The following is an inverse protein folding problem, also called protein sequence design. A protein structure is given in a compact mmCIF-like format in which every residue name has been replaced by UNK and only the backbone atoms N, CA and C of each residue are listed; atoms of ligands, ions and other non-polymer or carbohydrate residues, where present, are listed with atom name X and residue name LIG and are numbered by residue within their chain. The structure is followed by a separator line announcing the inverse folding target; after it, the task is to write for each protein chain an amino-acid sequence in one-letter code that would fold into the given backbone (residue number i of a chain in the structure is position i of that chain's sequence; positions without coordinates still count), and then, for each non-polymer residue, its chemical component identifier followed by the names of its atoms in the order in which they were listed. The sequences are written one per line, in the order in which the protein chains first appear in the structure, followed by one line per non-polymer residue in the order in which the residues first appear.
data_IF_580185226253
#
_entry.id   IF_580185226253
#
_cell.length_a   1.000
_cell.length_b   1.000
_cell.length_c   1.000
_cell.angle_alpha   90.00
_cell.angle_beta   90.00
_cell.angle_gamma   90.00
#
_symmetry.space_group_name_H-M   'P 1'
#
loop_
_entity.id
_entity.type
_entity.pdbx_description
1 polymer ?
#
# COMPACT_ATOMS: atom_id res chain seq x y z
N UNK A 1 -104.74 -103.80 15.79
CA UNK A 1 -105.18 -104.23 17.06
C UNK A 1 -105.04 -103.44 18.17
N UNK A 2 -105.84 -102.99 18.74
CA UNK A 2 -105.97 -102.52 19.97
C UNK A 2 -104.66 -101.48 21.18
N UNK A 3 -104.70 -101.13 21.57
CA UNK A 3 -105.44 -100.04 22.58
C UNK A 3 -104.55 -98.97 23.68
N UNK A 4 -105.14 -97.98 23.03
CA UNK A 4 -105.09 -96.43 24.04
C UNK A 4 -105.30 -96.67 26.10
N UNK A 5 -104.53 -96.39 26.42
CA UNK A 5 -104.80 -95.53 27.72
C UNK A 5 -103.50 -95.07 28.96
N UNK A 6 -102.93 -93.81 29.34
CA UNK A 6 -103.99 -93.16 29.46
C UNK A 6 -103.41 -93.01 31.23
N UNK A 7 -102.79 -92.60 32.45
CA UNK A 7 -102.48 -91.13 32.99
C UNK A 7 -101.44 -90.84 34.13
N UNK A 8 -100.54 -90.32 34.16
CA UNK A 8 -100.98 -88.83 34.83
C UNK A 8 -99.89 -87.77 35.36
N UNK A 9 -99.65 -87.19 34.64
CA UNK A 9 -99.16 -85.51 35.37
C UNK A 9 -98.40 -85.51 36.28
N UNK A 10 -97.15 -84.40 36.20
CA UNK A 10 -97.03 -83.12 36.68
C UNK A 10 -95.55 -82.64 36.71
N UNK A 11 -94.79 -81.82 35.98
CA UNK A 11 -94.42 -80.35 36.30
C UNK A 11 -94.42 -79.37 35.40
N UNK A 12 -94.43 -78.62 34.82
CA UNK A 12 -94.22 -77.32 33.98
C UNK A 12 -93.17 -76.57 34.44
N UNK A 13 -91.88 -76.05 33.36
CA UNK A 13 -91.61 -74.79 33.62
C UNK A 13 -90.27 -74.52 33.99
N UNK A 14 -89.18 -75.00 33.15
CA UNK A 14 -87.44 -73.94 33.26
C UNK A 14 -87.08 -73.95 32.56
N UNK A 15 -87.15 -73.16 31.64
CA UNK A 15 -86.21 -71.79 30.47
C UNK A 15 -84.97 -72.57 29.66
N UNK A 16 -84.96 -72.18 28.41
CA UNK A 16 -84.08 -72.39 27.71
C UNK A 16 -82.70 -71.61 28.31
N UNK A 17 -81.72 -71.87 28.18
CA UNK A 17 -80.51 -71.45 28.80
C UNK A 17 -79.72 -72.17 27.01
N UNK A 18 -79.09 -71.01 26.88
CA UNK A 18 -78.14 -71.14 25.23
C UNK A 18 -76.98 -71.78 26.40
N UNK A 19 -76.00 -73.13 25.90
CA UNK A 19 -74.84 -73.27 26.46
C UNK A 19 -74.03 -72.23 25.91
N UNK A 20 -73.68 -71.32 26.41
CA UNK A 20 -72.61 -70.11 26.56
C UNK A 20 -71.19 -71.47 26.36
N UNK A 21 -70.48 -71.28 25.16
CA UNK A 21 -69.17 -72.39 24.94
C UNK A 21 -68.36 -71.11 25.51
N UNK A 22 -67.99 -71.23 27.04
CA UNK A 22 -67.17 -70.62 27.36
C UNK A 22 -65.69 -70.80 26.82
N UNK A 23 -64.84 -70.29 25.96
CA UNK A 23 -63.62 -70.23 25.90
C UNK A 23 -62.53 -70.89 26.67
N UNK A 24 -62.00 -72.15 26.79
CA UNK A 24 -61.53 -72.42 27.80
C UNK A 24 -59.76 -72.50 28.12
N UNK A 25 -59.83 -71.03 28.59
CA UNK A 25 -58.01 -71.56 28.69
C UNK A 25 -57.56 -72.03 29.39
N UNK A 26 -56.12 -72.50 28.39
CA UNK A 26 -54.97 -73.87 28.57
C UNK A 26 -54.62 -73.28 29.64
N UNK A 27 -54.22 -73.56 30.72
CA UNK A 27 -52.84 -72.98 31.70
C UNK A 27 -52.08 -74.57 31.85
N UNK A 28 -50.77 -75.05 31.87
CA UNK A 28 -50.11 -75.67 31.92
C UNK A 28 -48.66 -75.59 32.94
N UNK A 29 -48.65 -76.09 34.29
CA UNK A 29 -47.75 -75.38 34.91
C UNK A 29 -47.92 -75.30 36.70
N UNK A 30 -46.99 -74.91 37.19
CA UNK A 30 -47.25 -74.94 38.53
C UNK A 30 -47.65 -73.60 39.69
N UNK A 31 -49.19 -73.51 38.65
CA UNK A 31 -49.69 -72.52 39.25
C UNK A 31 -51.04 -72.59 38.47
N UNK A 32 -51.73 -73.41 38.38
CA UNK A 32 -52.78 -73.78 37.06
C UNK A 32 -54.26 -72.91 37.57
N UNK A 33 -54.50 -72.41 38.84
CA UNK A 33 -55.54 -71.70 39.83
C UNK A 33 -55.31 -70.26 39.30
N UNK A 34 -54.50 -69.59 39.11
CA UNK A 34 -53.88 -68.44 38.93
C UNK A 34 -53.76 -68.11 37.21
N UNK A 35 -54.79 -67.54 36.57
CA UNK A 35 -55.07 -67.50 35.27
C UNK A 35 -54.24 -65.98 34.78
N UNK A 36 -53.88 -66.23 33.68
CA UNK A 36 -53.59 -64.73 33.27
C UNK A 36 -54.53 -64.59 32.05
N UNK A 37 -55.88 -63.60 32.29
CA UNK A 37 -56.96 -63.50 31.47
C UNK A 37 -56.83 -63.03 29.79
N UNK A 38 -55.19 -62.13 29.85
CA UNK A 38 -54.66 -61.56 28.16
C UNK A 38 -54.42 -63.14 27.69
N UNK A 39 -54.12 -64.42 28.00
CA UNK A 39 -53.21 -65.40 27.20
C UNK A 39 -54.67 -66.49 26.62
N UNK A 40 -54.78 -67.05 25.74
CA UNK A 40 -55.78 -68.38 25.10
C UNK A 40 -54.56 -70.25 25.87
N UNK A 41 -53.49 -69.22 25.82
CA UNK A 41 -52.70 -70.65 26.40
C UNK A 41 -51.25 -69.73 27.05
N UNK A 42 -51.23 -70.58 28.56
CA UNK A 42 -50.20 -70.40 29.53
C UNK A 42 -49.40 -71.64 30.01
N UNK A 43 -48.20 -71.52 29.69
CA UNK A 43 -47.33 -72.47 30.01
C UNK A 43 -45.93 -71.69 31.40
N UNK A 44 -45.89 -72.36 32.32
CA UNK A 44 -45.83 -72.26 33.38
C UNK A 44 -44.79 -72.80 33.61
N UNK A 45 -43.58 -73.65 33.42
CA UNK A 45 -42.44 -74.38 33.95
C UNK A 45 -40.80 -73.56 34.07
N UNK A 46 -40.46 -74.05 35.04
CA UNK A 46 -39.23 -73.72 35.51
C UNK A 46 -38.08 -75.01 34.91
N UNK A 47 -38.36 -75.94 34.46
CA UNK A 47 -37.42 -76.85 33.68
C UNK A 47 -37.36 -77.47 32.16
N UNK A 48 -38.72 -76.52 32.01
CA UNK A 48 -39.22 -77.43 30.35
C UNK A 48 -39.72 -76.51 29.67
N UNK A 49 -39.60 -76.05 28.21
CA UNK A 49 -40.40 -75.48 27.63
C UNK A 49 -41.35 -75.57 26.59
N UNK A 50 -41.41 -74.78 25.68
CA UNK A 50 -42.73 -75.41 24.76
C UNK A 50 -41.83 -75.82 23.33
N UNK A 51 -41.50 -77.08 22.93
CA UNK A 51 -41.28 -77.41 21.91
C UNK A 51 -42.33 -77.15 20.54
N UNK A 52 -41.47 -76.22 19.78
CA UNK A 52 -42.61 -75.52 18.67
C UNK A 52 -42.53 -77.30 17.47
N UNK A 53 -43.31 -77.35 16.50
CA UNK A 53 -43.27 -78.27 15.13
C UNK A 53 -41.81 -77.48 14.73
N UNK A 54 -41.02 -78.70 14.61
CA UNK A 54 -39.91 -78.40 14.08
C UNK A 54 -39.96 -78.54 12.13
N UNK A 55 -39.98 -77.82 11.26
CA UNK A 55 -40.30 -77.97 9.61
C UNK A 55 -39.17 -77.42 9.08
N UNK A 56 -38.64 -78.40 8.12
CA UNK A 56 -37.87 -78.80 7.15
C UNK A 56 -37.75 -77.55 6.18
N UNK A 57 -38.53 -77.83 5.98
CA UNK A 57 -39.25 -77.04 4.59
C UNK A 57 -40.80 -76.24 4.86
N UNK A 58 -40.56 -75.29 4.70
CA UNK A 58 -41.60 -73.95 5.45
C UNK A 58 -42.43 -73.68 3.25
N UNK A 59 -41.77 -74.16 2.26
CA UNK A 59 -42.56 -73.54 1.13
C UNK A 59 -43.38 -74.72 0.40
N UNK A 60 -43.41 -75.74 1.41
CA UNK A 60 -44.76 -76.97 1.05
C UNK A 60 -46.36 -76.43 1.37
N UNK A 61 -47.07 -76.89 0.71
CA UNK A 61 -48.35 -76.93 1.09
C UNK A 61 -48.39 -77.49 2.29
N UNK A 62 -49.22 -77.52 3.02
CA UNK A 62 -50.33 -76.19 3.74
C UNK A 62 -49.46 -74.64 4.72
N UNK A 63 -48.19 -75.44 4.59
CA UNK A 63 -47.24 -74.33 5.47
C UNK A 63 -47.45 -72.89 4.36
N UNK A 64 -47.36 -72.90 3.30
CA UNK A 64 -47.62 -71.97 2.40
C UNK A 64 -48.79 -71.22 2.32
N UNK A 65 -49.65 -71.42 3.18
CA UNK A 65 -51.08 -71.05 3.34
C UNK A 65 -51.37 -70.52 4.83
N UNK A 66 -50.36 -71.47 5.90
CA UNK A 66 -51.02 -71.10 7.15
C UNK A 66 -51.17 -69.38 7.29
N UNK A 67 -51.84 -69.32 8.77
CA UNK A 67 -52.54 -68.27 9.33
C UNK A 67 -51.18 -67.49 9.47
N UNK A 68 -50.87 -65.85 9.37
CA UNK A 68 -50.14 -64.69 10.23
C UNK A 68 -50.38 -65.05 11.64
N UNK A 69 -49.23 -65.01 12.21
CA UNK A 69 -49.10 -65.26 13.17
C UNK A 69 -48.65 -66.41 14.06
N UNK A 70 -48.58 -67.81 12.95
CA UNK A 70 -48.34 -69.13 13.31
C UNK A 70 -47.22 -69.18 13.20
N UNK A 71 -46.24 -69.81 14.67
CA UNK A 71 -45.23 -70.11 14.65
C UNK A 71 -44.62 -71.87 14.73
N UNK A 72 -43.08 -71.77 14.15
CA UNK A 72 -42.74 -72.60 14.33
C UNK A 72 -41.63 -72.96 14.25
N UNK A 73 -40.62 -73.78 14.32
CA UNK A 73 -39.16 -73.95 14.58
C UNK A 73 -38.34 -74.55 13.37
N UNK A 74 -38.03 -73.78 12.46
CA UNK A 74 -37.22 -74.31 10.74
C UNK A 74 -35.84 -74.45 10.92
N UNK A 75 -35.86 -75.65 10.78
CA UNK A 75 -34.62 -76.93 10.76
C UNK A 75 -33.80 -76.36 10.03
N UNK A 76 -33.62 -75.85 9.03
CA UNK A 76 -33.00 -75.18 7.96
C UNK A 76 -31.60 -74.36 8.55
N UNK A 77 -32.21 -73.88 9.27
CA UNK A 77 -31.15 -72.36 9.96
C UNK A 77 -31.72 -72.44 11.52
N UNK A 78 -32.29 -73.75 11.70
CA UNK A 78 -32.37 -73.52 13.33
C UNK A 78 -32.82 -72.53 14.15
N UNK A 79 -33.59 -71.50 13.60
CA UNK A 79 -34.68 -70.34 14.01
C UNK A 79 -36.18 -70.58 14.18
N UNK A 80 -36.65 -69.95 15.24
CA UNK A 80 -37.79 -69.24 15.33
C UNK A 80 -38.27 -68.96 13.96
N UNK A 81 -39.61 -69.24 13.70
CA UNK A 81 -40.05 -68.66 12.45
C UNK A 81 -41.35 -68.26 13.14
N UNK A 82 -42.14 -67.22 12.73
CA UNK A 82 -43.31 -66.21 13.13
C UNK A 82 -43.76 -65.93 11.58
N UNK A 83 -44.83 -66.36 11.09
CA UNK A 83 -45.36 -66.14 10.13
C UNK A 83 -46.20 -64.91 9.90
N UNK A 84 -45.85 -64.04 9.33
CA UNK A 84 -46.46 -62.52 9.32
C UNK A 84 -46.53 -61.88 7.43
N UNK A 85 -47.69 -61.06 7.39
CA UNK A 85 -47.65 -60.88 5.84
C UNK A 85 -47.82 -61.96 4.88
N UNK A 86 -47.91 -62.94 4.78
CA UNK A 86 -48.10 -64.31 4.14
C UNK A 86 -46.74 -65.03 3.79
N UNK A 87 -45.64 -64.57 4.83
CA UNK A 87 -44.35 -64.99 4.30
C UNK A 87 -43.67 -65.79 6.32
N UNK A 88 -42.90 -66.77 6.00
CA UNK A 88 -42.34 -67.19 7.32
C UNK A 88 -41.25 -66.39 7.59
N UNK A 89 -41.14 -65.50 8.85
CA UNK A 89 -40.22 -64.57 9.14
C UNK A 89 -39.14 -64.87 10.38
N UNK A 90 -38.05 -64.74 10.54
CA UNK A 90 -37.39 -65.05 11.47
C UNK A 90 -37.74 -64.15 12.63
N UNK A 91 -37.47 -64.73 13.64
CA UNK A 91 -37.93 -63.99 14.68
C UNK A 91 -37.16 -63.18 15.28
N UNK A 92 -36.86 -61.63 14.88
CA UNK A 92 -35.84 -60.89 15.82
C UNK A 92 -35.62 -60.94 17.38
N UNK A 93 -34.52 -61.58 18.16
CA UNK A 93 -35.16 -61.05 19.67
C UNK A 93 -33.91 -60.11 20.38
N UNK A 94 -33.48 -59.56 19.37
CA UNK A 94 -32.20 -58.64 19.74
C UNK A 94 -32.20 -57.75 18.27
N UNK A 95 -31.76 -55.96 18.56
CA UNK A 95 -31.33 -55.55 17.20
C UNK A 95 -29.66 -55.81 17.27
N UNK A 96 -29.53 -57.29 16.81
CA UNK A 96 -27.92 -57.75 16.34
C UNK A 96 -27.68 -56.90 14.64
N UNK A 97 -26.59 -56.28 14.63
CA UNK A 97 -26.43 -55.62 13.72
C UNK A 97 -25.56 -56.56 12.56
N UNK A 98 -25.62 -57.94 13.17
CA UNK A 98 -24.69 -59.10 11.95
C UNK A 98 -26.01 -59.28 11.11
N UNK A 99 -26.90 -59.53 11.68
CA UNK A 99 -28.42 -59.87 10.98
C UNK A 99 -28.82 -59.01 9.94
N UNK A 100 -28.78 -57.87 9.68
CA UNK A 100 -28.74 -56.94 9.21
C UNK A 100 -28.35 -56.65 8.07
N UNK A 101 -28.57 -57.33 6.70
CA UNK A 101 -27.71 -57.16 6.10
C UNK A 101 -27.57 -56.33 5.52
N UNK A 102 -26.03 -55.59 5.11
CA UNK A 102 -25.53 -53.92 4.10
C UNK A 102 -26.56 -52.90 5.69
N UNK A 103 -25.92 -53.41 6.97
CA UNK A 103 -26.66 -52.23 8.04
C UNK A 103 -25.58 -51.08 7.78
N UNK A 104 -24.23 -51.53 7.76
CA UNK A 104 -23.46 -50.38 7.54
C UNK A 104 -23.04 -49.44 6.14
N UNK A 105 -23.43 -50.07 5.23
CA UNK A 105 -23.65 -49.73 4.12
C UNK A 105 -25.25 -48.59 3.65
N UNK A 106 -26.10 -49.10 4.74
CA UNK A 106 -27.33 -48.24 5.01
C UNK A 106 -27.18 -46.88 5.42
N UNK A 107 -26.11 -46.91 6.82
CA UNK A 107 -25.58 -45.90 7.42
C UNK A 107 -24.91 -45.27 7.10
N UNK A 108 -23.73 -46.16 6.04
CA UNK A 108 -22.76 -45.21 5.63
C UNK A 108 -23.40 -44.46 4.50
N UNK A 109 -24.78 -44.90 3.76
CA UNK A 109 -25.54 -43.84 2.87
C UNK A 109 -26.51 -42.98 3.53
N UNK A 110 -26.78 -42.98 4.30
CA UNK A 110 -27.32 -41.66 5.93
C UNK A 110 -26.62 -40.88 6.07
N UNK A 111 -25.48 -40.91 5.91
CA UNK A 111 -24.37 -40.20 5.99
C UNK A 111 -23.47 -39.71 4.92
N UNK A 112 -23.58 -39.97 3.80
CA UNK A 112 -22.66 -39.66 2.70
C UNK A 112 -23.44 -39.65 1.77
N UNK A 113 -25.58 -39.24 1.51
CA UNK A 113 -25.71 -39.69 0.05
C UNK A 113 -25.75 -38.27 -0.53
N UNK A 114 -24.69 -37.37 -0.13
CA UNK A 114 -24.29 -36.08 -0.65
C UNK A 114 -22.81 -35.56 -0.35
N UNK A 115 -22.14 -34.44 -1.12
CA UNK A 115 -21.13 -33.61 -1.19
C UNK A 115 -20.86 -33.25 0.54
N UNK A 116 -20.43 -33.55 1.53
CA UNK A 116 -20.23 -33.09 2.68
C UNK A 116 -19.53 -33.90 3.59
N UNK A 117 -19.15 -35.07 3.58
CA UNK A 117 -18.95 -36.10 4.52
C UNK A 117 -17.47 -37.30 3.64
N UNK A 118 -16.70 -37.24 4.01
CA UNK A 118 -16.05 -38.35 3.04
C UNK A 118 -15.39 -39.09 4.39
N UNK A 119 -15.00 -41.01 4.06
CA UNK A 119 -14.96 -41.38 5.04
C UNK A 119 -13.54 -41.75 4.35
N UNK A 120 -12.27 -41.86 5.33
CA UNK A 120 -11.01 -42.61 4.31
C UNK A 120 -10.76 -43.64 4.89
N UNK A 121 -11.35 -44.98 4.06
CA UNK A 121 -11.16 -46.78 5.04
C UNK A 121 -9.66 -47.06 5.31
N UNK A 122 -8.38 -46.29 4.44
CA UNK A 122 -7.56 -46.37 5.05
C UNK A 122 -6.64 -45.86 6.37
N UNK A 123 -7.30 -45.04 6.83
CA UNK A 123 -7.00 -43.94 7.70
C UNK A 123 -8.06 -43.59 8.79
N UNK A 124 -9.25 -44.39 9.02
CA UNK A 124 -10.60 -44.46 9.59
C UNK A 124 -10.86 -42.65 9.52
N UNK A 125 -10.76 -41.99 8.75
CA UNK A 125 -10.80 -40.66 9.13
C UNK A 125 -11.90 -39.91 8.48
N UNK A 126 -12.91 -39.05 9.09
CA UNK A 126 -13.90 -38.70 8.64
C UNK A 126 -13.41 -37.54 8.37
N UNK A 127 -14.03 -36.97 7.51
CA UNK A 127 -13.46 -35.46 6.48
C UNK A 127 -14.79 -34.59 6.15
N UNK A 128 -14.81 -33.41 5.95
CA UNK A 128 -15.95 -32.90 4.89
C UNK A 128 -15.52 -33.18 3.68
N UNK A 129 -16.45 -33.69 2.74
CA UNK A 129 -15.96 -33.56 1.46
C UNK A 129 -17.40 -32.09 0.80
N UNK A 130 -16.62 -31.08 1.33
CA UNK A 130 -16.86 -29.72 1.56
C UNK A 130 -16.42 -28.47 1.05
N UNK A 131 -15.06 -28.76 1.40
CA UNK A 131 -13.90 -27.68 1.36
C UNK A 131 -12.65 -28.08 0.71
N UNK A 132 -12.46 -28.94 -0.54
CA UNK A 132 -11.76 -29.27 -0.98
C UNK A 132 -12.07 -28.39 -2.85
N UNK A 133 -12.16 -27.62 -2.55
CA UNK A 133 -11.83 -26.88 -4.11
C UNK A 133 -11.76 -25.07 -4.22
N UNK A 134 -12.07 -24.70 -3.08
CA UNK A 134 -12.36 -23.18 -3.26
C UNK A 134 -11.69 -22.25 -1.91
N UNK A 135 -11.22 -22.90 -0.95
CA UNK A 135 -10.97 -21.95 0.19
C UNK A 135 -8.96 -21.47 -0.07
N UNK A 136 -9.18 -20.45 0.47
CA UNK A 136 -7.44 -20.34 0.67
C UNK A 136 -6.86 -20.99 1.71
N UNK A 137 -5.74 -21.16 1.25
CA UNK A 137 -5.08 -22.18 2.14
C UNK A 137 -3.74 -21.54 3.11
N UNK A 138 -4.09 -21.75 4.55
CA UNK A 138 -2.73 -20.81 5.42
C UNK A 138 -1.79 -20.71 5.00
N UNK A 139 -1.11 -21.76 3.92
CA UNK A 139 0.37 -21.85 3.02
C UNK A 139 0.12 -21.36 1.83
N UNK A 140 -1.09 -20.88 1.64
CA UNK A 140 -1.31 -20.61 0.08
C UNK A 140 -1.62 -21.88 -0.83
N UNK A 141 -2.06 -21.85 -2.42
CA UNK A 141 -2.61 -22.58 -3.19
C UNK A 141 -1.55 -22.24 -3.68
N UNK A 142 -1.73 -23.66 -4.63
CA UNK A 142 -0.58 -23.92 -6.04
C UNK A 142 -2.10 -23.66 -7.09
N UNK A 143 -2.05 -22.67 -8.03
CA UNK A 143 -3.05 -22.32 -8.58
C UNK A 143 -2.64 -22.53 -10.40
N UNK A 144 -3.56 -22.84 -11.02
CA UNK A 144 -3.43 -23.38 -12.57
C UNK A 144 -4.20 -22.62 -13.59
N UNK A 145 -4.58 -21.58 -13.31
CA UNK A 145 -5.32 -19.96 -13.81
C UNK A 145 -5.62 -18.97 -13.13
N UNK A 146 -5.56 -17.85 -13.25
CA UNK A 146 -5.67 -16.93 -12.24
C UNK A 146 -7.09 -16.90 -11.04
N UNK A 147 -6.90 -16.93 -9.86
CA UNK A 147 -8.10 -16.91 -9.20
C UNK A 147 -7.93 -15.36 -8.63
N UNK A 148 -9.36 -15.21 -8.05
CA UNK A 148 -10.16 -14.35 -7.07
C UNK A 148 -9.49 -14.79 -5.37
N UNK A 149 -9.39 -13.60 -4.53
CA UNK A 149 -9.18 -13.85 -3.16
C UNK A 149 -10.25 -12.54 -2.81
N UNK A 150 -11.21 -12.61 -2.22
CA UNK A 150 -11.97 -11.52 -2.17
C UNK A 150 -12.91 -11.06 -1.81
N UNK A 151 -13.97 -10.69 -1.93
CA UNK A 151 -15.57 -10.63 -2.05
C UNK A 151 -16.01 -9.80 -3.46
N UNK A 152 -16.88 -10.47 -3.60
CA UNK A 152 -17.54 -11.05 -4.87
C UNK A 152 -19.16 -9.77 -4.88
N UNK A 153 -19.54 -9.11 -3.50
CA UNK A 153 -20.08 -7.98 -3.23
C UNK A 153 -19.45 -6.54 -3.36
N UNK A 154 -20.29 -5.53 -2.70
CA UNK A 154 -20.21 -5.07 -2.39
C UNK A 154 -19.58 -4.24 -1.01
N UNK A 155 -18.58 -5.52 -0.58
CA UNK A 155 -18.32 -5.20 0.60
C UNK A 155 -16.70 -5.24 0.74
N UNK A 156 -15.94 -4.42 1.48
CA UNK A 156 -14.37 -4.47 1.59
C UNK A 156 -13.89 -5.84 1.87
N UNK A 157 -12.72 -5.88 1.81
CA UNK A 157 -11.85 -6.77 2.30
C UNK A 157 -10.92 -6.71 3.16
N UNK A 158 -11.30 -6.82 4.60
CA UNK A 158 -10.26 -6.48 5.79
C UNK A 158 -8.76 -7.95 5.75
N UNK A 159 -7.53 -7.34 6.21
CA UNK A 159 -6.73 -8.57 6.30
C UNK A 159 -6.18 -7.74 8.28
N UNK A 160 -6.77 -8.89 9.03
CA UNK A 160 -6.93 -8.94 10.51
C UNK A 160 -5.50 -9.59 11.15
N UNK A 161 -4.96 -9.11 11.84
CA UNK A 161 -4.01 -9.77 13.07
C UNK A 161 -4.35 -9.35 14.47
N UNK A 162 -4.27 -9.97 15.52
CA UNK A 162 -4.72 -10.08 16.83
C UNK A 162 -6.37 -9.93 16.59
N UNK A 163 -7.07 -10.34 15.99
CA UNK A 163 -8.34 -9.51 15.32
C UNK A 163 -8.98 -8.09 15.94
N UNK A 164 -7.67 -6.98 14.77
CA UNK A 164 -7.77 -5.93 14.58
C UNK A 164 -7.32 -5.78 13.22
N UNK A 165 -8.24 -4.66 12.53
CA UNK A 165 -7.97 -4.63 10.83
C UNK A 165 -6.31 -3.93 10.65
N UNK A 166 -5.60 -4.34 9.81
CA UNK A 166 -4.74 -3.80 9.66
C UNK A 166 -4.47 -3.52 8.40
N UNK A 167 -4.71 -4.06 6.93
CA UNK A 167 -4.95 -3.71 6.00
C UNK A 167 -6.74 -4.14 5.43
N UNK A 168 -6.82 -2.89 4.14
CA UNK A 168 -8.21 -3.27 3.75
C UNK A 168 -7.99 -2.96 2.14
N UNK A 169 -8.78 -3.63 1.35
CA UNK A 169 -8.94 -3.19 0.14
C UNK A 169 -10.52 -3.00 0.08
N UNK A 170 -10.63 -1.86 0.26
CA UNK A 170 -12.42 -1.17 0.03
C UNK A 170 -13.06 -1.67 -1.35
N UNK A 171 -14.62 -1.70 -1.55
CA UNK A 171 -15.60 -1.93 -2.50
C UNK A 171 -14.99 -1.20 -3.61
N UNK A 172 -14.96 0.10 -3.29
CA UNK A 172 -14.66 0.87 -4.40
C UNK A 172 -13.23 1.14 -4.69
N UNK A 173 -12.07 0.15 -4.27
CA UNK A 173 -11.00 -0.56 -4.60
C UNK A 173 -9.60 0.57 -4.02
N UNK A 174 -10.08 1.16 -3.48
CA UNK A 174 -8.70 1.93 -2.34
C UNK A 174 -8.09 1.04 -1.54
N UNK A 175 -7.08 1.12 -1.28
CA UNK A 175 -6.14 -0.03 -0.27
C UNK A 175 -5.76 1.43 0.71
N UNK A 176 -6.15 0.15 2.28
CA UNK A 176 -5.64 1.42 3.28
C UNK A 176 -4.72 0.53 4.36
N UNK A 177 -3.91 1.00 4.76
CA UNK A 177 -2.90 0.14 5.64
C UNK A 177 -3.33 1.31 7.00
N UNK A 178 -3.35 0.81 7.99
CA UNK A 178 -3.41 1.64 9.03
C UNK A 178 -4.63 1.92 9.50
N UNK A 179 -5.55 2.13 8.48
CA UNK A 179 -7.00 2.83 8.93
C UNK A 179 -7.59 2.45 7.66
N UNK A 180 -9.21 2.81 7.55
CA UNK A 180 -10.10 2.35 6.98
C UNK A 180 -10.88 3.59 6.63
N UNK A 181 -10.54 4.90 6.50
CA UNK A 181 -11.00 5.99 6.19
C UNK A 181 -10.37 6.55 5.62
N UNK A 182 -10.85 7.09 4.11
CA UNK A 182 -10.29 7.67 3.39
C UNK A 182 -11.00 8.57 3.06
N UNK A 183 -10.19 9.77 2.33
CA UNK A 183 -10.92 10.63 1.78
C UNK A 183 -12.39 10.83 1.24
N UNK A 184 -13.58 11.18 1.78
CA UNK A 184 -14.99 11.18 1.15
C UNK A 184 -14.86 11.51 -0.59
N UNK A 185 -14.03 13.19 -0.65
CA UNK A 185 -14.46 13.37 -1.94
C UNK A 185 -13.38 12.93 -2.90
N UNK A 186 -12.31 13.08 -2.54
CA UNK A 186 -10.95 12.79 -3.12
C UNK A 186 -10.19 11.60 -2.80
N UNK A 187 -11.06 10.55 -2.83
CA UNK A 187 -10.47 9.10 -2.40
C UNK A 187 -8.77 8.44 -3.05
N UNK A 188 -8.31 8.50 -1.86
CA UNK A 188 -6.73 7.62 -2.25
C UNK A 188 -6.63 6.63 -2.41
N UNK A 189 -6.04 5.72 -3.37
CA UNK A 189 -5.98 5.33 -4.00
C UNK A 189 -5.27 3.55 -3.06
N UNK A 190 -4.11 4.69 -2.79
CA UNK A 190 -3.53 3.75 -1.48
C UNK A 190 -3.61 4.74 -0.30
N UNK A 191 -3.97 4.49 1.00
CA UNK A 191 -3.73 5.20 2.21
C UNK A 191 -2.52 4.52 2.76
N UNK A 192 -2.08 4.73 3.67
CA UNK A 192 -0.68 4.66 4.87
C UNK A 192 -1.07 5.46 5.98
N UNK A 193 -1.59 5.29 7.01
CA UNK A 193 -1.75 5.47 8.12
C UNK A 193 -0.99 4.92 9.13
N UNK A 194 0.03 5.57 9.58
CA UNK A 194 0.62 5.16 10.57
C UNK A 194 0.08 5.33 12.08
N UNK A 195 -0.66 6.30 12.59
CA UNK A 195 -1.30 7.02 13.19
C UNK A 195 -0.81 7.38 14.23
N UNK A 196 -0.31 7.52 15.83
CA UNK A 196 0.78 8.00 16.81
C UNK A 196 1.20 6.93 17.20
N UNK A 197 2.66 7.30 16.33
CA UNK A 197 3.63 6.29 16.69
C UNK A 197 5.47 7.46 17.01
N UNK A 198 6.36 6.29 17.11
CA UNK A 198 7.29 6.62 17.53
C UNK A 198 8.07 6.61 16.70
N UNK A 199 7.83 5.80 15.12
CA UNK A 199 8.75 5.73 13.84
C UNK A 199 8.38 7.14 13.09
N UNK A 200 9.61 7.35 12.53
CA UNK A 200 9.72 8.51 12.03
C UNK A 200 9.67 7.71 10.45
N UNK A 201 9.45 6.61 10.01
CA UNK A 201 9.32 5.98 8.66
C UNK A 201 7.75 5.82 8.38
N UNK A 202 6.60 6.31 7.63
CA UNK A 202 5.87 6.12 7.67
C UNK A 202 5.92 5.15 6.01
N UNK A 203 6.85 4.82 4.89
CA UNK A 203 6.86 4.41 3.94
C UNK A 203 8.20 4.22 3.65
N UNK A 204 9.75 3.24 3.77
CA UNK A 204 10.58 3.40 3.15
C UNK A 204 10.61 2.16 2.02
N UNK A 205 11.02 2.47 0.91
CA UNK A 205 12.17 1.76 -0.03
C UNK A 205 13.36 1.38 0.23
N UNK A 206 13.07 0.20 -0.16
CA UNK A 206 14.65 -0.20 -0.69
C UNK A 206 14.99 -1.25 -1.54
N UNK A 207 16.02 -1.01 -2.26
CA UNK A 207 16.87 -2.58 -3.41
C UNK A 207 18.20 -2.42 -3.09
N UNK A 208 18.60 -3.71 -3.52
CA UNK A 208 20.29 -3.64 -4.31
C UNK A 208 20.32 -3.84 -5.42
N UNK A 209 20.64 -2.36 -6.05
CA UNK A 209 20.70 -1.89 -7.61
C UNK A 209 22.08 -1.58 -8.42
N UNK A 210 22.20 -2.13 -9.15
CA UNK A 210 24.00 -1.34 -9.52
C UNK A 210 22.68 -0.60 -11.04
N UNK A 211 21.93 0.24 -10.72
CA UNK A 211 21.55 0.94 -11.28
C UNK A 211 19.97 1.76 -10.86
N UNK A 212 19.01 2.41 -11.57
CA UNK A 212 18.11 3.28 -10.91
C UNK A 212 17.22 2.48 -10.10
N UNK A 213 17.18 2.55 -8.73
CA UNK A 213 15.89 2.63 -7.95
C UNK A 213 15.24 3.65 -7.64
N UNK A 214 13.42 3.95 -8.34
CA UNK A 214 12.77 5.12 -8.27
C UNK A 214 11.53 4.99 -7.12
N UNK A 215 11.15 6.20 -7.36
CA UNK A 215 9.71 6.46 -7.28
C UNK A 215 9.73 6.52 -8.34
N UNK A 216 8.96 6.33 -9.15
CA UNK A 216 8.13 6.54 -10.33
C UNK A 216 6.74 6.78 -11.02
N UNK A 217 6.28 8.24 -11.10
CA UNK A 217 4.88 8.66 -10.88
C UNK A 217 5.06 9.39 -12.19
N UNK A 218 3.63 9.25 -12.99
CA UNK A 218 3.38 10.28 -14.02
C UNK A 218 2.09 10.16 -14.29
N UNK A 219 1.91 11.34 -14.66
CA UNK A 219 0.60 11.81 -15.00
C UNK A 219 0.32 11.78 -16.36
N UNK A 220 -0.48 10.86 -16.96
CA UNK A 220 -0.47 10.29 -18.55
C UNK A 220 -1.29 11.42 -19.05
N UNK A 221 -2.08 12.07 -18.44
CA UNK A 221 -2.93 13.33 -19.17
C UNK A 221 -2.36 14.47 -19.35
N UNK A 222 -2.24 14.95 -21.11
CA UNK A 222 -1.83 15.72 -21.28
C UNK A 222 -2.02 17.33 -21.61
N UNK A 223 -3.75 17.66 -20.81
CA UNK A 223 -4.26 18.34 -20.60
C UNK A 223 -3.57 20.01 -20.28
N UNK A 224 -4.28 20.71 -20.47
CA UNK A 224 -3.84 22.13 -19.99
C UNK A 224 -3.33 22.54 -18.83
N UNK A 225 -3.76 21.72 -17.69
CA UNK A 225 -3.67 21.69 -16.23
C UNK A 225 -2.44 20.28 -15.59
N UNK A 226 -2.83 19.69 -16.24
CA UNK A 226 -2.22 18.34 -16.07
C UNK A 226 -0.47 18.27 -15.75
N UNK A 227 -0.53 17.84 -14.37
CA UNK A 227 1.07 17.74 -13.81
C UNK A 227 1.65 16.62 -13.18
N UNK A 228 2.61 16.08 -12.87
CA UNK A 228 3.25 14.98 -12.00
C UNK A 228 3.72 15.54 -10.89
N UNK A 229 3.15 15.96 -9.27
CA UNK A 229 3.94 15.74 -8.42
C UNK A 229 3.88 15.10 -6.77
N UNK A 230 5.12 15.59 -6.37
CA UNK A 230 5.12 15.20 -4.97
C UNK A 230 5.05 16.54 -4.03
N UNK A 231 4.20 16.57 -2.74
CA UNK A 231 3.60 17.61 -2.44
C UNK A 231 3.59 17.15 -1.00
N UNK A 232 4.23 18.29 0.24
CA UNK A 232 4.22 17.81 1.47
C UNK A 232 3.63 19.41 2.52
N UNK A 233 2.67 18.41 2.84
CA UNK A 233 2.00 19.81 3.68
C UNK A 233 2.57 19.91 5.60
N UNK A 234 2.52 21.09 5.70
CA UNK A 234 2.27 21.20 7.28
C UNK A 234 1.15 20.60 8.07
N UNK A 235 1.47 20.48 9.04
CA UNK A 235 -0.02 20.03 9.93
C UNK A 235 -1.31 20.15 9.57
N UNK A 236 -1.13 22.13 9.71
CA UNK A 236 -1.88 23.14 9.34
C UNK A 236 -2.02 23.55 7.60
N UNK A 237 -1.94 22.80 6.81
CA UNK A 237 -1.45 22.99 5.33
C UNK A 237 -2.67 22.24 5.06
N UNK A 238 -3.01 22.83 3.37
CA UNK A 238 -3.73 22.89 2.49
C UNK A 238 -3.22 22.97 0.83
N UNK A 239 -3.99 22.16 -0.53
CA UNK A 239 -3.87 22.87 -1.34
C UNK A 239 -3.54 24.09 -1.79
N UNK A 240 -3.51 25.04 -1.12
CA UNK A 240 -3.16 26.51 -1.28
C UNK A 240 -2.31 27.52 -0.46
N UNK A 241 -2.19 26.35 0.75
CA UNK A 241 -1.38 26.86 2.18
C UNK A 241 -0.42 26.17 2.77
N UNK A 242 0.70 26.57 3.43
CA UNK A 242 1.45 25.63 3.88
C UNK A 242 2.14 24.09 3.45
N UNK A 243 2.45 24.14 2.18
CA UNK A 243 3.14 23.60 1.47
C UNK A 243 4.37 23.35 0.55
N UNK A 244 5.33 22.90 0.48
CA UNK A 244 6.30 22.77 -0.53
C UNK A 244 6.06 21.11 -1.39
N UNK A 245 6.01 21.70 -2.83
CA UNK A 245 5.65 21.15 -4.24
C UNK A 245 7.23 21.21 -5.01
N UNK A 246 7.41 19.73 -5.44
CA UNK A 246 8.22 19.55 -6.46
C UNK A 246 7.20 18.87 -7.49
N UNK A 247 7.60 18.87 -8.93
CA UNK A 247 6.58 18.60 -9.78
C UNK A 247 7.16 19.11 -11.11
N UNK A 248 6.76 18.46 -12.27
CA UNK A 248 6.60 18.86 -13.62
C UNK A 248 5.22 19.06 -14.62
N UNK A 249 4.83 20.01 -15.33
CA UNK A 249 3.97 20.23 -15.89
C UNK A 249 4.02 19.38 -17.34
N UNK A 250 2.55 19.03 -17.70
CA UNK A 250 2.50 17.78 -19.01
C UNK A 250 2.74 18.75 -19.99
N UNK A 251 2.71 18.40 -21.30
CA UNK A 251 3.44 19.03 -22.61
C UNK A 251 2.32 19.63 -22.87
N UNK A 252 0.56 20.32 -22.74
CA UNK A 252 0.20 20.94 -22.82
C UNK A 252 -0.38 22.16 -21.90
N UNK A 253 0.11 21.58 -20.98
CA UNK A 253 0.01 22.54 -19.91
C UNK A 253 0.36 23.87 -20.34
N UNK A 254 -0.82 25.03 -19.88
CA UNK A 254 -0.77 26.39 -20.73
C UNK A 254 -1.21 27.93 -19.97
N UNK A 255 -0.51 27.86 -18.57
CA UNK A 255 -1.28 28.63 -17.55
C UNK A 255 -0.13 30.09 -17.44
N UNK A 256 -0.36 31.33 -17.52
CA UNK A 256 0.59 32.48 -17.89
C UNK A 256 1.25 32.66 -16.41
N UNK A 257 1.74 31.54 -15.77
CA UNK A 257 2.68 32.25 -14.67
C UNK A 257 4.46 31.35 -14.64
N UNK A 258 5.32 32.08 -13.94
CA UNK A 258 6.59 31.50 -13.86
C UNK A 258 6.93 30.18 -13.94
N UNK A 259 5.94 28.85 -13.37
CA UNK A 259 5.65 28.01 -13.02
C UNK A 259 5.14 27.25 -14.47
N UNK A 260 4.59 27.85 -15.19
CA UNK A 260 3.24 27.34 -16.50
C UNK A 260 3.64 27.07 -17.96
N UNK A 261 4.66 27.19 -18.33
CA UNK A 261 5.00 26.46 -18.99
C UNK A 261 4.81 25.09 -19.59
N UNK A 262 4.84 24.52 -20.65
CA UNK A 262 4.58 22.78 -21.42
C UNK A 262 6.22 22.52 -20.76
N UNK A 263 6.13 21.06 -19.82
CA UNK A 263 7.40 20.33 -19.45
C UNK A 263 7.80 21.35 -18.76
N UNK A 264 7.64 22.02 -17.89
CA UNK A 264 8.31 23.41 -16.36
C UNK A 264 8.80 22.76 -15.56
N UNK A 265 9.91 21.95 -15.24
CA UNK A 265 10.13 21.56 -13.91
C UNK A 265 10.12 22.29 -12.77
N UNK A 266 9.66 22.27 -11.38
CA UNK A 266 9.66 22.99 -10.70
C UNK A 266 9.99 22.75 -9.27
N UNK A 267 10.23 23.76 -8.25
CA UNK A 267 10.29 23.61 -6.98
C UNK A 267 9.72 24.56 -6.05
N UNK A 268 8.39 24.61 -5.47
CA UNK A 268 7.85 25.97 -4.74
C UNK A 268 7.44 25.60 -3.74
N UNK A 269 7.34 26.43 -2.74
CA UNK A 269 6.45 26.88 -1.41
C UNK A 269 5.42 27.66 -1.39
N UNK A 270 4.22 27.54 -0.16
CA UNK A 270 3.91 28.65 -0.12
C UNK A 270 3.86 28.54 1.93
N UNK A 271 3.88 29.30 1.99
CA UNK A 271 3.73 29.86 3.78
C UNK A 271 4.92 30.51 4.16
N UNK A 272 5.87 30.32 4.95
CA UNK A 272 6.90 31.39 5.49
C UNK A 272 8.59 30.90 4.13
N UNK A 273 9.03 31.50 5.19
CA UNK A 273 10.42 31.44 4.18
C UNK A 273 10.78 30.36 3.72
N UNK A 274 11.12 30.32 2.34
CA UNK A 274 11.68 28.74 1.54
C UNK A 274 13.28 28.91 1.85
N UNK A 275 13.96 27.94 2.73
CA UNK A 275 15.23 27.57 2.99
C UNK A 275 15.98 26.71 2.12
N UNK A 276 16.68 27.18 1.23
CA UNK A 276 17.67 26.08 0.28
C UNK A 276 19.01 26.17 0.52
N UNK A 277 19.53 25.15 0.97
CA UNK A 277 21.51 25.56 1.59
C UNK A 277 21.62 23.61 1.45
N UNK A 278 23.35 24.18 1.57
CA UNK A 278 23.90 22.58 1.50
C UNK A 278 24.77 23.04 3.43
N UNK A 279 24.04 22.32 4.59
CA UNK A 279 24.34 22.31 5.47
C UNK A 279 25.72 21.41 6.08
N UNK A 280 26.69 21.10 5.01
CA UNK A 280 27.91 20.23 4.90
C UNK A 280 28.64 21.44 5.55
N UNK A 281 30.49 21.70 6.12
CA UNK A 281 31.16 22.44 6.11
C UNK A 281 32.00 22.23 5.02
N UNK A 282 32.27 23.86 4.80
CA UNK A 282 32.83 23.77 3.39
C UNK A 282 32.16 23.54 2.03
N UNK A 283 31.27 22.99 2.28
CA UNK A 283 29.98 22.83 0.83
C UNK A 283 29.45 24.02 -0.08
N UNK A 284 29.29 24.06 -1.41
CA UNK A 284 28.88 25.11 -2.01
C UNK A 284 27.65 24.58 -1.97
N UNK A 285 26.62 26.07 -2.40
CA UNK A 285 25.33 25.55 -3.21
C UNK A 285 25.47 26.29 -4.62
N UNK A 286 25.37 25.02 -5.50
CA UNK A 286 25.77 25.02 -7.23
C UNK A 286 24.25 25.26 -7.57
N UNK A 287 24.32 26.18 -8.81
CA UNK A 287 23.14 26.22 -10.01
C UNK A 287 23.84 26.45 -11.05
N UNK A 288 23.23 25.48 -11.98
CA UNK A 288 23.30 24.85 -13.52
C UNK A 288 22.65 25.37 -14.21
N UNK A 289 23.02 25.59 -15.74
CA UNK A 289 22.37 25.99 -16.91
C UNK A 289 23.06 24.84 -18.08
N UNK A 290 21.94 24.25 -18.90
CA UNK A 290 22.02 23.55 -20.47
C UNK A 290 23.31 22.31 -19.72
N UNK A 291 23.11 21.63 -19.06
CA UNK A 291 23.88 20.17 -18.31
C UNK A 291 24.50 20.10 -16.80
N UNK A 292 25.15 19.22 -16.97
CA UNK A 292 25.07 18.43 -15.54
C UNK A 292 27.30 18.45 -15.59
N UNK A 293 27.55 19.03 -16.37
CA UNK A 293 28.82 19.18 -16.75
C UNK A 293 29.72 20.31 -16.09
N UNK A 294 30.56 20.28 -15.29
CA UNK A 294 31.57 21.50 -14.42
C UNK A 294 31.68 22.75 -15.37
N UNK A 295 31.53 22.36 -16.15
CA UNK A 295 31.16 23.79 -17.48
C UNK A 295 29.92 23.90 -17.53
N UNK A 296 28.90 24.01 -17.17
CA UNK A 296 27.67 24.20 -17.18
C UNK A 296 26.94 24.74 -15.41
N UNK A 297 28.34 25.50 -15.11
CA UNK A 297 27.96 26.20 -13.49
C UNK A 297 27.63 26.97 -13.83
N UNK A 298 26.76 27.87 -13.79
CA UNK A 298 26.18 29.49 -13.71
C UNK A 298 26.64 30.25 -12.63
N UNK A 299 26.26 29.48 -11.23
CA UNK A 299 26.31 30.55 -9.87
C UNK A 299 26.94 29.44 -8.99
N UNK A 300 27.85 30.10 -8.04
CA UNK A 300 27.76 29.24 -6.35
C UNK A 300 27.57 30.23 -5.47
N UNK A 301 27.69 30.06 -4.39
CA UNK A 301 27.50 30.98 -2.98
C UNK A 301 28.63 29.39 -2.70
N UNK A 302 29.80 29.82 -1.63
CA UNK A 302 30.95 28.72 -1.84
C UNK A 302 30.71 28.45 -0.08
N UNK A 303 31.67 27.60 0.36
CA UNK A 303 31.46 26.94 1.90
C UNK A 303 31.97 28.60 2.91
N UNK A 304 32.70 29.57 2.13
CA UNK A 304 33.02 30.69 2.84
C UNK A 304 32.06 31.68 2.89
N UNK A 305 30.90 31.80 2.07
CA UNK A 305 29.39 32.51 1.84
C UNK A 305 30.19 33.47 0.77
N UNK A 306 31.17 33.33 -0.48
CA UNK A 306 31.47 34.05 -1.41
C UNK A 306 30.26 33.96 -2.78
N UNK A 307 29.60 34.54 -3.24
CA UNK A 307 29.33 34.60 -4.70
C UNK A 307 29.76 34.55 -5.36
N UNK A 308 29.38 33.39 -6.19
CA UNK A 308 30.38 32.82 -7.88
C UNK A 308 29.34 33.48 -8.65
N UNK A 309 29.45 34.14 -10.16
CA UNK A 309 28.20 34.25 -11.21
C UNK A 309 29.77 33.62 -12.28
N UNK A 310 29.54 32.91 -12.96
CA UNK A 310 30.36 31.88 -13.71
C UNK A 310 32.47 32.12 -13.11
N UNK A 311 32.03 32.06 -11.85
CA UNK A 311 33.02 31.97 -11.34
C UNK A 311 33.35 30.72 -10.46
N UNK A 312 33.93 29.49 -10.28
CA UNK A 312 34.03 28.91 -9.49
C UNK A 312 34.94 28.93 -8.10
N UNK A 313 35.78 30.01 -8.60
CA UNK A 313 36.42 30.09 -6.95
C UNK A 313 36.55 31.81 -6.79
N UNK A 314 35.51 31.83 -5.85
CA UNK A 314 34.85 33.68 -5.98
C UNK A 314 36.32 33.92 -5.00
N UNK A 315 37.05 34.91 -5.14
CA UNK A 315 37.79 35.01 -4.42
C UNK A 315 37.21 36.49 -3.67
N UNK A 316 36.31 36.88 -3.61
CA UNK A 316 35.37 38.20 -3.03
C UNK A 316 34.24 37.98 -2.61
N UNK A 317 33.38 38.54 -1.98
CA UNK A 317 32.00 38.39 -1.80
C UNK A 317 30.88 38.19 -2.85
N UNK A 318 31.61 38.93 -3.62
CA UNK A 318 30.82 39.06 -5.09
C UNK A 318 31.94 38.77 -6.17
N UNK A 319 32.09 37.60 -6.75
CA UNK A 319 33.48 37.71 -7.88
C UNK A 319 32.25 37.17 -9.25
N UNK A 320 32.26 38.01 -9.81
CA UNK A 320 31.93 37.49 -11.14
C UNK A 320 33.25 37.43 -12.28
N UNK A 321 32.71 36.52 -12.92
CA UNK A 321 33.65 36.02 -13.93
C UNK A 321 32.99 36.42 -15.43
N UNK A 322 33.65 37.31 -16.17
CA UNK A 322 33.49 37.95 -17.34
C UNK A 322 32.67 39.21 -17.14
N UNK A 323 31.90 39.68 -18.25
CA UNK A 323 31.04 40.60 -18.38
C UNK A 323 29.76 41.11 -16.99
N UNK A 324 29.75 42.60 -17.09
CA UNK A 324 28.64 42.32 -16.22
C UNK A 324 27.96 43.49 -16.13
N UNK A 325 26.71 43.90 -15.40
CA UNK A 325 25.87 45.40 -15.90
C UNK A 325 25.01 45.61 -14.87
N UNK A 326 25.56 46.32 -14.15
CA UNK A 326 24.71 47.43 -12.84
C UNK A 326 23.97 48.39 -13.09
N UNK A 327 22.33 48.11 -12.44
CA UNK A 327 21.16 49.44 -12.86
C UNK A 327 20.72 49.15 -14.22
N UNK A 328 19.73 49.72 -14.61
CA UNK A 328 18.95 49.56 -15.53
C UNK A 328 19.64 50.26 -16.27
N UNK A 329 20.12 51.91 -16.14
CA UNK A 329 21.14 52.44 -17.43
C UNK A 329 22.34 52.24 -17.27
N UNK A 330 22.42 51.23 -16.67
CA UNK A 330 24.01 50.65 -16.89
C UNK A 330 24.33 50.23 -17.64
N UNK A 331 25.74 50.26 -18.51
CA UNK A 331 26.69 49.47 -19.62
C UNK A 331 26.96 48.00 -19.25
N UNK A 332 27.18 47.31 -20.48
CA UNK A 332 28.05 47.03 -19.94
C UNK A 332 29.70 46.56 -19.63
N UNK A 333 30.61 46.33 -18.54
CA UNK A 333 31.45 46.55 -18.53
C UNK A 333 32.06 45.24 -18.30
N UNK A 334 33.60 45.28 -18.51
CA UNK A 334 34.62 43.69 -18.64
C UNK A 334 35.33 44.01 -18.04
N UNK A 335 35.54 44.90 -16.75
CA UNK A 335 36.19 44.74 -15.59
C UNK A 335 36.11 46.19 -14.64
N UNK A 336 36.68 46.35 -13.93
CA UNK A 336 36.84 47.24 -12.93
C UNK A 336 37.92 47.24 -12.49
N UNK A 337 38.69 48.11 -12.54
CA UNK A 337 40.42 47.71 -11.60
C UNK A 337 40.59 48.98 -11.00
N UNK A 338 40.84 48.75 -9.68
CA UNK A 338 41.65 49.84 -8.61
C UNK A 338 42.77 49.25 -8.51
N UNK A 339 43.53 50.44 -9.14
CA UNK A 339 45.36 50.38 -8.88
C UNK A 339 45.46 51.87 -7.99
N UNK A 340 47.27 51.69 -8.40
CA UNK A 340 47.71 52.74 -8.06
C UNK A 340 49.17 52.89 -8.89
N UNK A 341 49.49 54.23 -8.63
CA UNK A 341 51.14 54.26 -9.11
C UNK A 341 51.74 55.79 -8.76
N UNK A 342 52.47 55.51 -8.85
CA UNK A 342 53.94 56.90 -8.02
C UNK A 342 54.66 57.47 -9.69
N UNK A 343 54.58 58.77 -9.51
CA UNK A 343 55.08 59.23 -10.33
C UNK A 343 56.39 60.18 -10.12
N UNK A 344 56.98 60.33 -10.73
CA UNK A 344 58.30 61.22 -9.75
C UNK A 344 59.12 62.17 -11.44
N UNK A 345 58.86 63.43 -10.90
CA UNK A 345 59.63 64.18 -12.16
C UNK A 345 59.68 65.55 -11.25
N UNK A 346 61.24 65.78 -10.36
CA UNK A 346 62.00 66.95 -9.73
C UNK A 346 62.57 67.32 -10.87
N UNK A 347 62.94 67.36 -12.31
CA UNK A 347 63.59 68.05 -13.32
C UNK A 347 63.07 68.60 -14.13
N UNK A 348 61.70 68.20 -14.34
CA UNK A 348 60.99 69.02 -15.86
C UNK A 348 60.26 70.52 -14.85
N UNK A 349 60.80 71.80 -15.50
CA UNK A 349 59.74 72.90 -14.95
C UNK A 349 58.54 72.78 -15.74
N UNK A 350 57.30 72.54 -14.78
CA UNK A 350 55.72 72.71 -15.34
C UNK A 350 55.37 74.70 -14.88
N UNK A 351 55.54 75.11 -16.13
CA UNK A 351 54.92 76.41 -16.53
C UNK A 351 53.47 76.91 -16.60
N UNK A 352 52.88 77.84 -16.78
CA UNK A 352 51.79 78.15 -17.35
C UNK A 352 51.69 78.34 -18.93
N UNK A 353 52.67 78.02 -19.50
CA UNK A 353 52.36 77.66 -20.84
C UNK A 353 53.25 76.02 -21.14
N UNK A 354 53.91 75.22 -20.80
CA UNK A 354 54.58 74.21 -20.30
C UNK A 354 53.63 73.60 -19.89
N UNK A 355 53.15 72.43 -20.08
CA UNK A 355 52.69 71.04 -19.34
C UNK A 355 53.52 69.88 -19.23
N UNK A 356 53.35 68.90 -18.12
CA UNK A 356 53.97 67.63 -18.29
C UNK A 356 52.66 66.61 -18.30
N UNK A 357 53.43 66.06 -19.94
CA UNK A 357 52.53 64.39 -19.20
C UNK A 357 53.24 63.57 -19.21
N UNK A 358 53.01 62.64 -18.40
CA UNK A 358 53.24 61.11 -18.04
C UNK A 358 52.55 60.06 -18.17
N UNK A 359 52.92 58.82 -18.36
CA UNK A 359 52.03 57.88 -18.40
C UNK A 359 52.68 56.69 -17.16
N UNK A 360 51.49 55.64 -17.24
CA UNK A 360 51.65 55.14 -15.92
C UNK A 360 51.16 53.62 -16.45
N UNK A 361 51.93 51.97 -15.94
CA UNK A 361 51.20 50.92 -16.57
C UNK A 361 49.85 50.51 -15.36
N UNK A 362 48.99 50.58 -16.37
CA UNK A 362 48.02 49.83 -15.27
C UNK A 362 47.52 48.55 -15.65
N UNK A 363 47.65 47.15 -15.62
CA UNK A 363 47.64 45.92 -16.72
C UNK A 363 46.01 45.66 -16.21
N UNK A 364 45.21 45.60 -17.52
CA UNK A 364 44.28 45.32 -17.59
C UNK A 364 43.64 47.08 -18.45
N UNK A 365 43.68 47.62 -18.53
CA UNK A 365 43.45 48.77 -19.04
C UNK A 365 42.67 48.58 -20.70
N UNK A 366 41.61 48.97 -20.76
CA UNK A 366 41.35 48.97 -21.81
C UNK A 366 41.84 50.48 -22.84
N UNK A 367 41.65 50.60 -23.74
CA UNK A 367 41.17 51.90 -25.01
C UNK A 367 40.02 52.00 -24.71
N UNK A 368 39.19 53.44 -24.35
CA UNK A 368 38.05 54.39 -24.20
C UNK A 368 37.26 53.96 -22.65
N UNK A 369 38.55 53.57 -21.79
CA UNK A 369 37.87 52.88 -20.62
C UNK A 369 38.09 54.13 -19.71
N UNK A 370 36.53 54.69 -18.68
CA UNK A 370 36.59 55.53 -18.11
C UNK A 370 37.64 55.32 -17.29
N UNK A 371 38.33 56.20 -16.96
CA UNK A 371 39.72 56.67 -16.17
C UNK A 371 39.11 57.49 -14.92
N UNK A 372 39.71 57.22 -13.61
CA UNK A 372 39.23 58.22 -12.35
C UNK A 372 40.74 58.14 -11.91
N UNK A 373 41.73 59.51 -11.11
CA UNK A 373 42.86 59.43 -11.16
C UNK A 373 42.68 60.63 -9.92
N UNK A 374 43.20 60.14 -8.92
CA UNK A 374 42.97 60.99 -7.23
C UNK A 374 44.45 60.88 -6.96
N UNK A 375 44.76 62.00 -6.61
CA UNK A 375 46.32 62.08 -6.34
C UNK A 375 46.12 61.86 -4.64
N UNK A 376 47.25 60.97 -3.92
CA UNK A 376 46.98 60.91 -2.41
C UNK A 376 47.79 61.64 -1.64
N UNK A 377 48.19 63.07 -2.25
CA UNK A 377 48.91 64.30 -1.30
C UNK A 377 48.72 65.38 -2.36
N UNK A 378 48.38 66.07 -1.44
CA UNK A 378 48.59 67.34 -2.46
C UNK A 378 49.62 67.54 -3.45
N UNK A 379 48.93 67.85 -4.67
CA UNK A 379 49.95 68.74 -5.78
C UNK A 379 50.77 69.97 -5.56
N UNK A 380 51.85 70.09 -5.64
CA UNK A 380 52.43 71.37 -5.79
C UNK A 380 51.56 72.43 -5.55
N UNK A 381 51.93 73.77 -5.00
CA UNK A 381 50.77 74.78 -5.31
C UNK A 381 50.99 75.14 -6.92
N UNK A 382 49.72 75.14 -7.34
CA UNK A 382 49.51 75.66 -8.59
C UNK A 382 49.10 74.30 -9.69
N UNK A 383 49.81 73.01 -9.07
CA UNK A 383 49.47 72.00 -9.78
C UNK A 383 48.58 71.43 -10.05
N UNK A 384 47.50 71.46 -11.35
CA UNK A 384 46.56 70.41 -11.47
C UNK A 384 46.63 69.15 -12.24
N UNK A 385 45.89 68.25 -12.42
CA UNK A 385 45.67 67.61 -13.22
C UNK A 385 44.46 67.81 -14.71
N UNK A 386 45.22 67.98 -15.82
CA UNK A 386 44.14 68.37 -17.19
C UNK A 386 43.36 67.59 -17.76
N UNK A 387 43.80 66.69 -18.01
CA UNK A 387 43.16 65.22 -18.67
C UNK A 387 44.18 63.78 -17.82
N UNK A 388 43.01 63.01 -17.78
CA UNK A 388 43.55 61.12 -18.51
C UNK A 388 43.26 60.59 -18.38
N UNK A 389 43.37 60.04 -19.34
CA UNK A 389 42.79 58.43 -20.34
C UNK A 389 43.62 57.81 -20.23
N UNK A 390 43.34 56.35 -20.91
CA UNK A 390 43.91 54.90 -21.41
C UNK A 390 44.56 55.51 -22.50
N UNK A 391 45.71 55.86 -23.12
CA UNK A 391 46.40 55.99 -24.11
C UNK A 391 46.84 54.69 -25.09
N UNK A 392 46.96 53.96 -24.57
CA UNK A 392 47.09 52.41 -25.17
C UNK A 392 46.70 51.31 -24.01
N UNK A 393 46.43 50.27 -24.54
CA UNK A 393 46.07 49.35 -23.82
C UNK A 393 47.50 49.06 -22.66
N UNK A 394 47.02 49.11 -20.96
CA UNK A 394 47.47 48.85 -20.27
C UNK A 394 48.46 50.15 -20.06
N UNK A 395 47.80 51.43 -20.42
CA UNK A 395 49.05 52.86 -20.22
C UNK A 395 47.59 53.74 -20.12
N UNK A 396 48.05 54.61 -18.97
CA UNK A 396 47.36 55.01 -18.52
C UNK A 396 48.25 56.81 -18.93
N UNK A 397 47.80 57.80 -19.46
CA UNK A 397 48.17 59.19 -20.10
C UNK A 397 47.31 60.25 -18.71
N UNK A 398 48.66 60.73 -17.99
CA UNK A 398 48.27 62.19 -16.96
C UNK A 398 49.04 63.09 -17.84
N UNK A 399 48.38 64.25 -17.95
CA UNK A 399 48.72 65.64 -18.32
C UNK A 399 48.60 66.71 -16.93
N UNK A 400 49.53 67.58 -16.57
CA UNK A 400 49.79 67.96 -15.11
C UNK A 400 49.71 69.70 -15.98
N UNK A 401 48.94 70.53 -15.55
CA UNK A 401 49.51 71.70 -16.20
C UNK A 401 49.64 73.06 -14.72
N UNK A 402 50.53 74.16 -15.06
CA UNK A 402 50.54 74.99 -13.85
C UNK A 402 49.23 75.79 -13.67
N UNK A 403 48.57 76.37 -13.12
CA UNK A 403 48.05 77.80 -12.91
C UNK A 403 48.79 79.10 -13.05
N UNK A 404 50.06 79.33 -13.17
CA UNK A 404 51.26 80.26 -12.77
C UNK A 404 51.69 80.16 -11.26
N UNK A 405 51.78 79.46 -10.51
CA UNK A 405 52.32 79.48 -9.02
C UNK A 405 53.77 78.81 -8.87
N UNK A 406 54.45 79.53 -8.00
CA UNK A 406 55.99 79.24 -7.91
C UNK A 406 57.39 80.50 -8.64
N UNK A 407 58.33 80.48 -8.06
CA UNK A 407 59.19 81.26 -8.09
C UNK A 407 59.47 81.38 -9.91
N UNK A 408 59.26 82.04 -10.74
CA UNK A 408 59.15 82.73 -11.98
C UNK A 408 57.85 81.56 -12.86
N UNK A 409 56.86 81.42 -11.84
CA UNK A 409 55.97 80.39 -12.50
C UNK A 409 56.32 78.91 -12.75
N UNK A 410 57.84 78.34 -12.39
CA UNK A 410 58.08 77.24 -12.59
C UNK A 410 57.96 76.26 -11.24
N UNK A 411 56.66 74.88 -11.20
CA UNK A 411 56.55 74.37 -10.47
C UNK A 411 56.99 72.95 -10.81
N UNK A 412 57.64 72.13 -10.04
CA UNK A 412 57.67 70.72 -10.61
C UNK A 412 57.12 69.50 -10.02
N UNK A 413 56.49 68.58 -10.38
CA UNK A 413 55.62 67.43 -10.30
C UNK A 413 56.22 66.78 -8.35
N UNK A 414 57.51 66.97 -8.24
CA UNK A 414 57.89 66.05 -6.91
C UNK A 414 57.54 64.43 -7.60
N UNK A 415 57.40 64.06 -6.36
CA UNK A 415 56.89 62.17 -6.44
C UNK A 415 55.98 62.07 -5.91
N UNK A 416 54.90 62.05 -6.54
CA UNK A 416 53.51 61.40 -6.01
C UNK A 416 52.76 60.37 -6.19
N UNK A 417 52.04 59.72 -5.51
CA UNK A 417 51.43 58.38 -6.04
C UNK A 417 49.70 59.09 -6.23
N UNK A 418 49.33 58.03 -7.06
CA UNK A 418 47.98 58.37 -7.55
C UNK A 418 47.53 57.08 -7.65
N UNK A 419 46.19 57.23 -6.98
CA UNK A 419 44.97 56.09 -7.13
C UNK A 419 44.68 56.23 -8.61
N UNK A 420 44.44 54.76 -8.98
CA UNK A 420 43.77 55.30 -10.36
C UNK A 420 42.53 54.54 -10.36
N UNK A 421 41.40 54.45 -10.85
CA UNK A 421 39.99 53.52 -11.29
C UNK A 421 40.01 53.41 -12.38
N UNK A 422 40.01 52.02 -13.14
CA UNK A 422 39.59 51.94 -14.28
C UNK A 422 38.28 51.27 -14.85
N UNK A 423 37.29 51.68 -15.79
CA UNK A 423 36.44 50.69 -15.87
C UNK A 423 36.50 50.58 -17.19
N UNK A 424 36.19 49.32 -17.87
CA UNK A 424 36.47 49.12 -19.50
C UNK A 424 35.15 48.41 -19.21
N UNK A 425 34.81 48.88 -20.83
CA UNK A 425 33.66 48.53 -21.33
C UNK A 425 33.40 47.09 -21.78
#
# INVERSE_FOLDING_TARGET
MGSTFHVCRLVVLLLLLPLFVVAQQLKLGRNPAVINKSSVLELESQSQGLLLTRIPDTTVAPLTTAPDGSILFYQGDKSLRVRSSGAWRKALFAVDTTDIANFFLKVRSLFSAGSGIVYNNVTGVISVSGSAGGAWLLGGNGVAALQNLGTTTNFDLPIITNNTEKMRISATGSVGIGSSAFNATNPERLLVDGGTSTSNNLIRGQGNVNSNLQLSIQNLHGGQSARTDVVAYANNGNTSNNFIDMGINSGGYSNATIIGSTNTAYLYATGNNFVIGNASNNKSLIFITGGIAAANEAMRIDGSGNVGVANTAPAAKLDVGGNFKLGASGTVMSSMIKSNFSLSDNVTNITNTVSLTKTATVTGANLNASVIVNPRSALPQGLAIAYAFVSAVNTVTINIINSGAGTSGNQKLGSVTFDVTIINP
#
